data_IF_487087960491
#
_entry.id   IF_487087960491
#
_cell.length_a   1.000
_cell.length_b   1.000
_cell.length_c   1.000
_cell.angle_alpha   90.00
_cell.angle_beta   90.00
_cell.angle_gamma   90.00
#
_symmetry.space_group_name_H-M   'P 1'
#
loop_
_entity.id
_entity.type
_entity.pdbx_description
1 polymer ?
#
# COMPACT_ATOMS: atom_id res chain seq x y z
N UNK A 1 20.99 -24.12 37.25
CA UNK A 1 21.65 -24.37 36.48
C UNK A 1 20.76 -25.04 35.72
N UNK A 2 20.19 -24.48 34.12
CA UNK A 2 19.69 -24.88 33.16
C UNK A 2 20.74 -26.08 32.29
N UNK A 3 19.95 -26.82 32.09
CA UNK A 3 21.12 -27.85 31.31
C UNK A 3 21.06 -27.73 29.71
N UNK A 4 22.15 -27.62 29.39
CA UNK A 4 22.29 -27.28 27.89
C UNK A 4 20.98 -27.85 26.83
N UNK A 5 20.38 -29.21 27.41
CA UNK A 5 19.31 -29.30 27.11
C UNK A 5 18.07 -28.46 26.51
N UNK A 6 18.00 -27.90 27.84
CA UNK A 6 17.11 -26.54 28.10
C UNK A 6 17.19 -25.49 26.96
N UNK A 7 18.42 -25.33 26.55
CA UNK A 7 19.21 -24.15 26.13
C UNK A 7 19.02 -24.94 24.58
N UNK A 8 19.38 -25.81 24.32
CA UNK A 8 19.23 -26.15 23.00
C UNK A 8 17.27 -26.57 22.53
N UNK A 9 16.32 -26.80 23.31
CA UNK A 9 15.39 -26.43 23.21
C UNK A 9 14.57 -24.94 23.13
N UNK A 10 14.85 -24.24 23.89
CA UNK A 10 15.13 -22.60 23.73
C UNK A 10 15.53 -21.93 22.04
N UNK A 11 16.99 -22.59 21.95
CA UNK A 11 17.50 -22.21 20.70
C UNK A 11 16.52 -22.31 19.54
N UNK A 12 15.87 -23.83 19.59
CA UNK A 12 14.57 -24.09 18.31
C UNK A 12 15.51 -24.64 16.90
N UNK A 13 16.64 -24.99 17.16
CA UNK A 13 17.41 -25.22 15.96
C UNK A 13 17.23 -27.16 16.01
N UNK A 14 16.16 -27.35 15.77
CA UNK A 14 15.99 -29.25 15.75
C UNK A 14 17.19 -30.05 15.24
N UNK A 15 17.88 -29.33 14.20
CA UNK A 15 19.27 -30.26 13.92
C UNK A 15 20.44 -30.12 14.48
N UNK A 16 20.83 -29.09 15.50
CA UNK A 16 21.50 -28.63 16.11
C UNK A 16 21.05 -29.45 17.44
N UNK A 17 22.34 -28.94 18.40
CA UNK A 17 22.06 -29.16 19.78
C UNK A 17 23.44 -28.25 20.63
N UNK A 18 22.82 -27.43 21.64
CA UNK A 18 24.04 -26.56 22.37
C UNK A 18 24.87 -27.41 23.13
N UNK A 19 26.23 -27.12 22.91
CA UNK A 19 27.51 -28.21 23.25
C UNK A 19 28.35 -27.10 24.27
N UNK A 20 27.73 -25.38 24.26
CA UNK A 20 28.92 -24.19 25.08
C UNK A 20 27.94 -23.50 25.18
N UNK A 21 27.88 -22.65 26.19
CA UNK A 21 27.12 -21.34 26.17
C UNK A 21 27.99 -20.45 26.96
N UNK A 22 28.23 -19.16 26.61
CA UNK A 22 29.60 -18.31 26.88
C UNK A 22 29.16 -16.96 27.03
N UNK A 23 29.02 -15.72 27.74
CA UNK A 23 29.32 -14.32 27.69
C UNK A 23 30.55 -13.79 27.23
N UNK A 24 30.56 -13.29 26.26
CA UNK A 24 31.74 -12.48 26.00
C UNK A 24 31.59 -11.07 26.79
N UNK A 25 32.79 -10.44 26.93
CA UNK A 25 33.17 -8.81 27.57
C UNK A 25 32.16 -8.02 27.70
N UNK A 26 31.81 -8.10 26.10
CA UNK A 26 30.93 -6.88 25.51
C UNK A 26 29.21 -7.11 25.93
N UNK A 27 29.05 -8.47 27.03
CA UNK A 27 27.82 -8.83 27.49
C UNK A 27 26.60 -9.89 26.42
N UNK A 28 27.25 -10.11 24.83
CA UNK A 28 27.24 -10.95 24.43
C UNK A 28 27.17 -12.36 24.43
N UNK A 29 26.07 -13.50 24.11
CA UNK A 29 25.88 -14.34 24.49
C UNK A 29 26.47 -15.28 23.36
N UNK A 30 27.48 -15.80 23.39
CA UNK A 30 27.88 -16.81 22.46
C UNK A 30 27.19 -18.02 22.79
N UNK A 31 26.81 -18.79 21.68
CA UNK A 31 26.35 -20.08 22.05
C UNK A 31 26.62 -20.82 21.11
N UNK A 32 28.05 -22.02 21.36
CA UNK A 32 28.38 -22.68 20.45
C UNK A 32 27.68 -23.84 20.32
N UNK A 33 26.82 -24.65 19.35
CA UNK A 33 26.25 -25.21 18.05
C UNK A 33 27.02 -26.68 17.18
N UNK A 34 26.48 -27.66 17.74
CA UNK A 34 26.54 -28.95 17.28
C UNK A 34 25.50 -29.97 16.17
N UNK A 35 26.08 -30.22 14.94
CA UNK A 35 24.95 -30.88 14.16
C UNK A 35 24.51 -32.29 15.38
N UNK A 36 23.53 -32.51 15.24
CA UNK A 36 22.77 -33.77 15.76
C UNK A 36 23.03 -34.84 14.85
N UNK A 37 23.18 -36.36 15.01
CA UNK A 37 22.79 -37.14 14.25
C UNK A 37 24.48 -37.67 12.86
N UNK A 38 23.77 -38.54 12.15
CA UNK A 38 25.21 -38.96 11.53
C UNK A 38 25.84 -38.08 10.57
N UNK A 39 27.32 -37.93 10.63
CA UNK A 39 28.45 -37.28 10.15
C UNK A 39 28.38 -36.89 9.01
N UNK A 40 27.23 -36.95 8.00
CA UNK A 40 26.87 -36.73 6.67
C UNK A 40 26.34 -35.41 6.31
N UNK A 41 26.88 -34.52 5.79
CA UNK A 41 26.71 -33.37 5.47
C UNK A 41 26.24 -32.68 4.15
N UNK A 42 25.68 -31.67 4.09
CA UNK A 42 24.79 -31.08 3.05
C UNK A 42 25.71 -30.42 1.69
N UNK A 43 25.72 -30.81 1.08
CA UNK A 43 26.37 -30.15 -0.30
C UNK A 43 25.80 -28.80 -0.38
N UNK A 44 26.20 -27.64 -0.31
CA UNK A 44 25.76 -26.31 -1.18
C UNK A 44 25.60 -26.15 -2.25
N UNK A 45 26.23 -26.81 -3.30
CA UNK A 45 25.75 -27.00 -4.85
C UNK A 45 24.45 -27.85 -4.92
N UNK A 46 24.33 -28.98 -4.88
CA UNK A 46 23.47 -29.72 -5.64
C UNK A 46 22.93 -30.42 -4.32
N UNK A 47 22.69 -30.56 -2.76
CA UNK A 47 22.13 -31.01 -2.01
C UNK A 47 22.25 -32.23 -1.58
N UNK A 48 23.07 -33.07 -2.15
CA UNK A 48 23.59 -34.39 -1.78
C UNK A 48 24.61 -34.17 -0.52
N UNK A 49 23.91 -35.72 0.30
CA UNK A 49 24.55 -35.87 1.50
C UNK A 49 26.45 -36.24 1.16
N UNK A 50 27.28 -35.74 1.92
CA UNK A 50 28.78 -36.66 1.95
C UNK A 50 29.18 -36.36 3.65
N UNK A 51 30.10 -37.26 3.78
CA UNK A 51 30.64 -37.66 4.54
C UNK A 51 32.60 -36.85 4.61
N UNK A 52 32.93 -36.74 3.59
CA UNK A 52 34.23 -36.35 3.42
C UNK A 52 34.31 -35.20 3.52
N UNK A 53 34.81 -35.11 4.43
CA UNK A 53 35.51 -33.38 4.79
C UNK A 53 36.94 -33.54 4.41
N UNK A 54 37.46 -32.40 4.08
CA UNK A 54 38.42 -31.75 3.30
C UNK A 54 39.37 -30.97 4.25
N UNK A 55 38.17 -29.39 4.57
CA UNK A 55 38.80 -28.84 5.85
C UNK A 55 37.52 -28.40 7.01
N UNK A 56 37.87 -28.33 7.67
CA UNK A 56 36.93 -27.22 8.86
C UNK A 56 37.35 -25.77 9.05
N UNK A 57 36.46 -25.22 9.38
CA UNK A 57 36.65 -23.58 9.83
C UNK A 57 35.49 -23.12 10.93
N UNK A 58 36.15 -22.77 11.86
CA UNK A 58 34.94 -21.78 12.67
C UNK A 58 34.57 -20.79 12.01
N UNK A 59 33.26 -20.95 12.35
CA UNK A 59 32.03 -19.55 11.73
C UNK A 59 31.00 -18.97 12.93
N UNK A 60 30.30 -17.50 12.77
CA UNK A 60 30.12 -17.38 13.84
C UNK A 60 28.94 -16.50 12.82
N UNK A 61 27.49 -16.28 13.55
CA UNK A 61 26.25 -15.55 12.50
C UNK A 61 25.60 -15.02 13.92
N UNK A 62 25.53 -13.57 13.85
CA UNK A 62 24.16 -12.80 14.83
C UNK A 62 22.73 -13.65 14.67
N UNK A 63 21.86 -13.85 15.90
CA UNK A 63 20.47 -14.57 15.98
C UNK A 63 20.12 -13.97 16.78
N UNK A 64 18.92 -14.10 16.85
CA UNK A 64 17.69 -13.53 17.69
C UNK A 64 18.56 -13.05 19.25
N UNK A 65 18.04 -12.17 19.56
CA UNK A 65 18.69 -11.74 21.14
C UNK A 65 17.43 -12.56 21.93
N UNK A 66 18.40 -13.20 22.82
CA UNK A 66 17.17 -13.85 24.10
C UNK A 66 17.76 -12.67 25.33
N UNK A 67 16.63 -12.70 26.12
CA UNK A 67 16.22 -11.48 26.75
C UNK A 67 16.94 -10.26 26.81
N UNK A 68 16.60 -9.75 25.56
CA UNK A 68 17.58 -8.44 25.32
C UNK A 68 19.05 -8.44 25.05
N UNK A 69 19.76 -10.04 25.01
CA UNK A 69 20.93 -10.00 24.91
C UNK A 69 21.41 -10.29 23.57
N UNK A 70 22.21 -9.57 22.72
CA UNK A 70 22.55 -10.00 21.62
C UNK A 70 23.28 -11.55 21.67
N UNK A 71 22.76 -11.81 20.71
CA UNK A 71 23.18 -13.63 20.88
C UNK A 71 24.13 -13.63 19.16
N UNK A 72 25.39 -14.61 19.14
CA UNK A 72 26.34 -15.30 18.05
C UNK A 72 26.24 -16.77 18.36
N UNK A 73 25.73 -17.29 17.22
CA UNK A 73 26.03 -18.64 17.01
C UNK A 73 27.56 -19.23 16.38
N UNK A 74 28.03 -19.66 16.99
CA UNK A 74 29.26 -20.46 16.81
C UNK A 74 29.38 -21.94 16.44
N UNK A 75 29.34 -22.31 15.24
CA UNK A 75 30.00 -23.66 14.26
C UNK A 75 30.99 -23.42 13.53
N UNK A 76 31.01 -25.18 13.97
CA UNK A 76 32.41 -25.89 12.95
C UNK A 76 31.82 -25.77 11.38
N UNK A 77 32.09 -24.88 10.63
CA UNK A 77 31.61 -25.27 9.57
C UNK A 77 32.71 -25.98 8.45
N UNK A 78 31.87 -26.85 7.96
CA UNK A 78 32.96 -27.87 6.78
C UNK A 78 32.75 -27.54 5.07
N UNK A 79 34.05 -27.91 5.20
CA UNK A 79 34.80 -27.94 3.48
C UNK A 79 34.03 -29.21 3.38
N UNK A 80 33.43 -29.28 2.14
CA UNK A 80 32.84 -30.78 1.52
C UNK A 80 33.47 -31.38 0.53
N UNK A 81 34.47 -32.49 0.13
CA UNK A 81 34.69 -33.25 -1.31
C UNK A 81 33.28 -33.95 -1.71
N UNK A 82 32.60 -33.52 -2.69
CA UNK A 82 31.37 -33.76 -3.58
C UNK A 82 31.83 -34.43 -4.35
N UNK A 83 31.19 -35.66 -5.19
CA UNK A 83 31.53 -35.66 -6.38
C UNK A 83 30.78 -35.44 -7.59
N UNK A 84 30.30 -34.52 -7.53
CA UNK A 84 29.28 -34.19 -8.41
C UNK A 84 29.66 -32.32 -8.47
N UNK A 85 30.19 -31.99 -7.19
CA UNK A 85 30.27 -30.35 -7.61
C UNK A 85 31.73 -29.61 -7.01
N UNK A 86 32.72 -31.43 -6.91
CA UNK A 86 33.61 -30.80 -6.28
C UNK A 86 33.46 -30.65 -4.68
N UNK A 87 34.68 -29.42 -4.42
CA UNK A 87 34.78 -28.94 -3.00
C UNK A 87 33.78 -27.79 -2.49
N UNK A 88 33.14 -28.05 -1.74
CA UNK A 88 32.06 -26.97 -1.40
C UNK A 88 31.81 -27.20 -0.08
N UNK A 89 31.40 -25.94 0.44
CA UNK A 89 31.12 -25.70 1.89
C UNK A 89 29.55 -26.25 2.48
N UNK A 90 29.49 -26.69 3.30
CA UNK A 90 28.32 -27.20 3.82
C UNK A 90 27.26 -26.68 3.56
N UNK A 91 25.63 -26.90 3.80
CA UNK A 91 24.80 -26.20 4.29
C UNK A 91 24.06 -26.27 5.41
N UNK A 92 24.26 -25.16 6.06
CA UNK A 92 23.47 -24.95 6.98
C UNK A 92 22.16 -24.52 6.95
N UNK A 93 21.08 -25.19 7.66
CA UNK A 93 19.74 -25.28 7.79
C UNK A 93 19.22 -23.90 8.16
N UNK A 94 20.07 -23.17 9.32
CA UNK A 94 20.13 -21.84 9.70
C UNK A 94 20.60 -20.79 9.29
N UNK A 95 21.66 -20.33 8.51
CA UNK A 95 21.57 -19.39 7.43
C UNK A 95 22.09 -20.00 5.95
N UNK A 96 21.76 -18.62 5.10
CA UNK A 96 22.68 -18.89 3.73
C UNK A 96 23.67 -18.77 3.66
N UNK A 97 24.24 -19.01 2.58
CA UNK A 97 25.63 -18.90 2.11
C UNK A 97 25.76 -17.35 1.79
N UNK A 98 27.24 -17.05 2.56
CA UNK A 98 28.32 -16.20 2.81
C UNK A 98 27.58 -15.35 3.73
N UNK A 99 25.66 -15.62 4.37
CA UNK A 99 25.00 -14.71 5.23
C UNK A 99 25.90 -14.57 6.96
N UNK A 100 25.99 -13.19 7.30
CA UNK A 100 26.46 -12.84 8.83
C UNK A 100 25.24 -13.29 9.79
N UNK A 101 23.92 -13.07 9.19
CA UNK A 101 22.48 -13.69 10.40
C UNK A 101 22.14 -14.78 10.15
N UNK A 102 21.54 -14.94 10.99
CA UNK A 102 20.93 -16.29 11.12
C UNK A 102 19.55 -16.06 10.09
N UNK A 103 18.59 -16.82 9.52
CA UNK A 103 17.60 -16.68 8.81
C UNK A 103 16.05 -16.22 9.49
N UNK A 104 16.30 -16.62 10.66
CA UNK A 104 15.60 -16.54 11.41
C UNK A 104 15.56 -14.75 12.13
N UNK A 105 16.49 -14.21 12.44
CA UNK A 105 17.41 -12.84 12.39
C UNK A 105 16.63 -11.77 11.74
N UNK A 106 16.91 -12.41 10.10
CA UNK A 106 16.95 -11.47 9.10
C UNK A 106 15.39 -11.51 9.30
N UNK A 107 14.67 -12.45 9.27
CA UNK A 107 13.28 -12.12 9.22
C UNK A 107 12.63 -11.36 10.24
N UNK A 108 13.22 -11.57 11.56
CA UNK A 108 12.96 -10.70 12.90
C UNK A 108 13.07 -9.40 12.41
N UNK A 109 14.33 -8.58 11.57
CA UNK A 109 14.54 -7.37 11.65
C UNK A 109 13.31 -7.02 10.58
N UNK A 110 13.37 -7.57 9.40
CA UNK A 110 12.49 -7.31 8.49
C UNK A 110 11.15 -6.85 8.88
N UNK A 111 11.12 -7.80 9.24
CA UNK A 111 9.37 -8.03 10.03
C UNK A 111 9.18 -6.37 11.07
N UNK A 112 10.23 -6.20 11.99
CA UNK A 112 9.98 -5.10 12.97
C UNK A 112 10.44 -3.82 11.77
N UNK A 113 10.98 -3.86 10.29
CA UNK A 113 11.22 -2.49 9.60
C UNK A 113 9.98 -2.51 9.14
N UNK A 114 8.40 -3.45 9.61
CA UNK A 114 7.12 -3.08 8.77
C UNK A 114 6.65 -1.85 9.84
N UNK A 115 6.64 -2.16 11.35
CA UNK A 115 6.43 -1.44 12.44
C UNK A 115 6.83 0.43 12.52
N UNK A 116 8.25 0.18 12.17
CA UNK A 116 9.24 1.09 12.50
C UNK A 116 9.41 1.33 11.14
N UNK A 117 10.69 2.39 11.60
CA UNK A 117 11.71 3.28 10.57
C UNK A 117 12.71 2.01 10.29
N UNK A 118 13.76 2.39 9.26
CA UNK A 118 14.66 0.80 9.27
C UNK A 118 15.91 1.94 9.75
N UNK A 119 15.89 2.84 10.25
CA UNK A 119 17.11 3.07 11.07
C UNK A 119 16.69 2.98 12.65
N UNK A 120 15.79 2.87 12.92
CA UNK A 120 15.11 2.09 14.12
C UNK A 120 15.33 0.86 14.93
N UNK A 121 15.29 0.04 13.36
CA UNK A 121 15.04 -1.24 13.53
C UNK A 121 16.99 -1.56 13.73
N UNK A 122 17.21 -0.84 12.83
CA UNK A 122 18.54 -0.71 12.81
C UNK A 122 19.12 -0.62 14.31
N UNK A 123 19.25 0.07 14.92
CA UNK A 123 19.32 0.68 16.18
C UNK A 123 18.76 -0.72 17.32
N UNK A 124 17.45 -1.09 17.41
CA UNK A 124 17.26 -1.81 18.06
C UNK A 124 18.00 -3.19 17.93
N UNK A 125 18.61 -3.72 16.73
CA UNK A 125 18.95 -5.14 16.84
C UNK A 125 20.62 -4.73 16.28
N UNK A 126 21.42 -3.50 16.80
CA UNK A 126 22.50 -3.60 16.50
C UNK A 126 23.20 -3.91 15.28
N UNK A 127 22.56 -3.63 14.51
CA UNK A 127 23.29 -3.98 12.99
C UNK A 127 22.79 -2.53 12.02
N UNK A 128 24.04 -2.47 11.53
CA UNK A 128 24.29 -1.51 10.49
C UNK A 128 22.79 -1.30 9.19
N UNK A 129 22.39 0.36 9.68
CA UNK A 129 21.46 0.62 8.40
C UNK A 129 21.21 -0.56 7.10
N UNK A 130 22.31 -0.74 6.38
CA UNK A 130 22.56 -1.84 5.01
C UNK A 130 21.69 -2.72 5.21
N UNK A 131 22.43 -3.40 6.64
CA UNK A 131 22.01 -4.82 6.40
C UNK A 131 20.21 -4.80 6.93
N UNK A 132 20.11 -3.88 8.08
CA UNK A 132 18.33 -3.87 7.98
C UNK A 132 17.82 -3.89 6.73
N UNK A 133 18.14 -2.88 5.92
CA UNK A 133 17.92 -2.71 4.68
C UNK A 133 17.54 -3.92 3.86
N UNK A 134 18.89 -4.29 3.66
CA UNK A 134 18.71 -5.50 2.76
C UNK A 134 17.67 -6.89 3.87
N UNK A 135 17.47 -7.35 5.15
CA UNK A 135 16.72 -7.90 5.89
C UNK A 135 15.07 -7.44 5.44
N UNK A 136 15.18 -6.45 5.58
CA UNK A 136 13.83 -5.98 4.98
C UNK A 136 13.44 -6.22 3.68
N UNK A 137 14.17 -5.97 2.85
CA UNK A 137 14.12 -6.26 1.15
C UNK A 137 13.63 -7.77 1.10
N UNK A 138 14.48 -8.31 1.72
CA UNK A 138 14.70 -9.76 1.29
C UNK A 138 13.43 -10.79 2.04
N UNK A 139 12.75 -9.71 3.41
CA UNK A 139 11.48 -10.13 3.54
C UNK A 139 10.31 -9.65 3.09
N UNK A 140 9.98 -8.64 2.58
CA UNK A 140 9.15 -8.38 1.78
C UNK A 140 9.03 -9.01 0.52
N UNK A 141 10.30 -9.27 -0.05
CA UNK A 141 10.10 -9.88 -1.43
C UNK A 141 9.46 -11.35 -1.45
N UNK A 142 10.08 -12.11 -0.06
CA UNK A 142 9.48 -13.67 0.27
C UNK A 142 8.45 -13.46 0.74
N UNK A 143 7.95 -12.73 1.23
CA UNK A 143 6.32 -12.52 1.23
C UNK A 143 5.40 -12.24 0.22
N UNK A 144 5.99 -11.30 -0.68
CA UNK A 144 4.90 -11.08 -2.11
C UNK A 144 5.18 -12.40 -2.78
N UNK A 145 6.02 -12.74 -3.26
CA UNK A 145 6.29 -14.24 -4.22
C UNK A 145 5.40 -15.35 -3.36
N UNK A 146 5.38 -15.31 -2.29
CA UNK A 146 4.49 -16.48 -1.34
C UNK A 146 2.78 -15.99 -1.65
N UNK A 147 2.72 -14.61 -1.93
CA UNK A 147 0.92 -14.15 -1.77
C UNK A 147 0.47 -15.26 -3.10
N UNK A 148 -0.71 -15.68 -2.41
CA UNK A 148 -1.60 -16.00 -4.00
C UNK A 148 -2.13 -14.76 -4.85
N UNK A 149 -1.49 -15.45 -5.85
CA UNK A 149 -2.35 -14.25 -7.62
C UNK A 149 -3.74 -14.31 -7.43
N UNK A 150 -3.81 -13.08 -7.37
CA UNK A 150 -5.43 -12.95 -6.89
C UNK A 150 -5.99 -12.19 -8.14
N UNK A 151 -7.31 -12.42 -8.81
CA UNK A 151 -8.05 -11.38 -9.75
C UNK A 151 -8.64 -10.57 -9.42
N UNK A 152 -8.49 -9.16 -9.45
CA UNK A 152 -9.43 -8.68 -8.99
C UNK A 152 -10.37 -7.88 -9.85
N UNK A 153 -11.59 -7.88 -9.14
CA UNK A 153 -12.93 -7.59 -10.19
C UNK A 153 -13.30 -5.86 -10.40
N UNK A 154 -12.68 -5.55 -9.36
CA UNK A 154 -12.75 -4.17 -9.45
C UNK A 154 -11.43 -3.24 -9.42
N UNK A 155 -11.11 -2.53 -9.83
CA UNK A 155 -9.81 -1.63 -9.95
C UNK A 155 -10.34 -0.24 -9.63
N UNK A 156 -8.90 0.40 -9.19
CA UNK A 156 -8.91 1.75 -8.82
C UNK A 156 -7.87 2.00 -9.37
N UNK A 157 -8.05 3.56 -10.52
CA UNK A 157 -6.76 4.36 -10.85
C UNK A 157 -6.82 5.84 -10.33
N UNK A 158 -6.04 6.06 -9.79
CA UNK A 158 -5.45 7.48 -8.94
C UNK A 158 -4.27 8.22 -9.23
N UNK A 159 -4.01 8.97 -8.81
CA UNK A 159 -3.01 9.99 -9.13
C UNK A 159 -2.42 10.14 -7.46
N UNK A 160 -1.10 9.80 -7.15
CA UNK A 160 -0.37 10.60 -5.91
C UNK A 160 0.60 12.02 -6.59
N UNK A 161 0.62 12.93 -6.12
CA UNK A 161 1.85 13.72 -6.22
C UNK A 161 2.92 13.37 -5.07
N UNK A 162 4.02 13.30 -5.40
CA UNK A 162 5.52 13.15 -5.10
C UNK A 162 6.05 14.21 -5.31
N UNK A 163 6.04 14.88 -3.87
CA UNK A 163 7.49 15.99 -3.81
C UNK A 163 6.61 17.63 -3.94
N UNK A 164 7.69 18.26 -4.50
CA UNK A 164 7.17 19.82 -4.89
C UNK A 164 7.14 19.40 -6.44
N UNK A 165 6.12 20.40 -7.45
CA UNK A 165 6.22 20.54 -8.71
C UNK A 165 5.09 19.15 -9.52
N UNK A 166 5.29 19.32 -10.39
CA UNK A 166 4.29 18.12 -11.13
C UNK A 166 4.90 17.05 -11.26
N UNK A 167 5.34 16.06 -10.22
CA UNK A 167 5.92 14.62 -9.84
C UNK A 167 4.64 13.54 -9.84
N UNK A 168 3.68 13.35 -10.74
CA UNK A 168 2.91 12.51 -10.15
C UNK A 168 3.13 11.12 -10.42
N UNK A 169 2.26 9.80 -9.70
CA UNK A 169 2.74 8.72 -9.41
C UNK A 169 1.27 7.92 -9.87
N UNK A 170 0.88 7.33 -10.83
CA UNK A 170 -0.26 6.60 -11.28
C UNK A 170 -0.18 5.06 -10.54
N UNK A 171 -1.47 5.20 -9.44
CA UNK A 171 -1.79 3.95 -8.65
C UNK A 171 -2.34 2.84 -9.35
N UNK A 172 -2.06 1.94 -9.47
CA UNK A 172 -2.91 0.88 -9.55
C UNK A 172 -3.40 -0.06 -8.20
N UNK A 173 -4.61 -0.10 -7.74
CA UNK A 173 -5.09 -0.89 -6.89
C UNK A 173 -6.76 -1.92 -6.85
N UNK A 174 -6.85 -3.07 -6.34
CA UNK A 174 -8.13 -3.44 -5.64
C UNK A 174 -8.73 -2.99 -4.85
N UNK A 175 -10.08 -2.36 -5.34
CA UNK A 175 -11.31 -1.59 -4.59
C UNK A 175 -11.96 -2.98 -3.32
N UNK A 176 -12.10 -4.31 -4.21
CA UNK A 176 -12.29 -5.37 -3.32
C UNK A 176 -11.96 -5.74 -2.61
N UNK A 177 -10.11 -5.88 -2.48
CA UNK A 177 -9.49 -6.27 -1.16
C UNK A 177 -8.88 -4.88 -0.22
N UNK A 178 -9.01 -3.70 -0.75
CA UNK A 178 -8.59 -1.85 -0.37
C UNK A 178 -6.97 -2.52 -0.55
N UNK A 179 -6.14 -3.24 -1.72
CA UNK A 179 -4.80 -3.50 -1.91
C UNK A 179 -4.07 -2.66 -3.39
N UNK A 180 -2.98 -2.38 -3.00
CA UNK A 180 -1.98 -1.62 -3.66
C UNK A 180 -1.47 -3.08 -4.83
N UNK A 181 -2.05 -2.62 -6.01
CA UNK A 181 -1.25 -3.55 -7.25
C UNK A 181 -0.14 -3.13 -7.84
N UNK A 182 0.07 -2.15 -8.16
CA UNK A 182 1.28 -1.43 -9.01
C UNK A 182 1.41 0.12 -8.44
N UNK A 183 2.64 0.49 -8.70
CA UNK A 183 3.00 2.21 -9.11
C UNK A 183 3.72 2.27 -9.98
N UNK A 184 3.51 3.75 -10.83
CA UNK A 184 4.04 4.26 -11.84
C UNK A 184 4.47 5.30 -12.14
N UNK A 185 5.52 5.92 -12.30
CA UNK A 185 5.86 7.32 -12.57
C UNK A 185 4.88 7.67 -13.81
N UNK A 186 4.83 9.19 -13.53
CA UNK A 186 4.02 9.93 -14.47
C UNK A 186 2.43 9.45 -14.56
N UNK A 187 1.54 10.63 -15.14
CA UNK A 187 0.09 9.99 -15.67
C UNK A 187 -0.13 10.07 -16.53
N UNK A 188 0.47 9.56 -17.56
CA UNK A 188 0.23 9.06 -18.84
C UNK A 188 -0.37 7.84 -18.92
N UNK A 189 -1.15 7.43 -20.56
CA UNK A 189 -1.46 6.41 -21.27
C UNK A 189 -0.62 5.51 -20.84
N UNK A 190 0.70 5.53 -21.49
CA UNK A 190 2.09 4.63 -21.10
C UNK A 190 1.88 4.25 -19.50
N UNK A 191 2.24 4.93 -18.84
CA UNK A 191 2.08 4.39 -17.17
C UNK A 191 0.76 3.54 -16.80
N UNK A 192 -0.08 3.97 -17.64
CA UNK A 192 -1.53 2.82 -16.62
C UNK A 192 -0.98 2.04 -18.02
N UNK A 193 -0.72 1.77 -19.08
CA UNK A 193 -0.54 0.82 -20.22
C UNK A 193 0.11 0.03 -19.53
N UNK A 194 1.50 0.25 -18.78
CA UNK A 194 2.35 -0.45 -18.33
C UNK A 194 2.24 -1.09 -16.98
N UNK A 195 1.54 -0.22 -16.07
CA UNK A 195 1.16 -0.93 -15.05
C UNK A 195 -0.39 -2.16 -14.85
N UNK A 196 -1.21 -1.95 -16.44
CA UNK A 196 -1.57 -3.04 -16.74
C UNK A 196 -1.41 -4.50 -17.34
N UNK A 197 -0.18 -4.36 -18.12
CA UNK A 197 0.48 -5.24 -18.51
C UNK A 197 1.27 -5.77 -17.96
N UNK A 198 2.39 -5.11 -16.89
CA UNK A 198 3.63 -5.94 -16.50
C UNK A 198 3.12 -6.50 -14.82
N UNK A 199 1.76 -5.79 -14.40
CA UNK A 199 1.61 -6.41 -13.07
C UNK A 199 0.44 -7.36 -12.90
N UNK A 200 -0.02 -7.26 -14.40
CA UNK A 200 -1.28 -8.29 -14.45
C UNK A 200 -1.30 -9.45 -15.74
N UNK A 201 -1.22 -10.24 -15.37
CA UNK A 201 -1.05 -11.65 -16.02
C UNK A 201 -2.62 -11.44 -17.10
N UNK A 202 -3.00 -11.97 -18.13
CA UNK A 202 -4.26 -12.06 -19.14
C UNK A 202 -5.52 -12.81 -18.39
N UNK A 203 -5.43 -13.46 -17.34
CA UNK A 203 -6.37 -14.06 -16.41
C UNK A 203 -6.95 -13.01 -15.38
N UNK A 204 -5.79 -12.17 -14.98
CA UNK A 204 -5.99 -11.49 -14.03
C UNK A 204 -7.23 -9.83 -15.13
N UNK A 205 -6.45 -9.43 -16.19
CA UNK A 205 -7.17 -8.93 -16.86
C UNK A 205 -8.59 -9.05 -17.30
N UNK A 206 -8.44 -9.92 -17.51
CA UNK A 206 -10.07 -11.06 -18.13
C UNK A 206 -10.83 -10.83 -16.97
N UNK A 207 -10.49 -10.75 -16.03
CA UNK A 207 -11.39 -10.81 -14.49
C UNK A 207 -11.91 -9.59 -14.30
N UNK A 208 -11.37 -8.51 -15.01
CA UNK A 208 -11.76 -7.09 -14.44
C UNK A 208 -12.88 -6.65 -15.29
N UNK A 209 -14.22 -6.52 -13.73
CA UNK A 209 -15.48 -6.31 -14.43
C UNK A 209 -15.51 -4.38 -14.28
N UNK A 210 -14.62 -3.44 -13.73
CA UNK A 210 -14.72 -1.88 -13.59
C UNK A 210 -13.86 -1.84 -13.07
N UNK A 211 -13.50 -0.18 -13.63
CA UNK A 211 -12.23 0.54 -13.40
C UNK A 211 -12.53 2.12 -13.03
N UNK A 212 -12.85 1.78 -11.61
CA UNK A 212 -12.97 3.11 -11.45
C UNK A 212 -11.62 4.36 -11.38
N UNK A 213 -12.01 5.33 -11.90
CA UNK A 213 -11.06 6.36 -11.81
C UNK A 213 -11.77 7.42 -11.74
N UNK A 214 -10.64 8.81 -11.73
CA UNK A 214 -10.99 10.00 -12.44
C UNK A 214 -11.49 10.28 -13.89
N UNK A 215 -12.55 11.77 -14.21
CA UNK A 215 -12.40 11.90 -15.91
C UNK A 215 -11.47 12.23 -16.81
N UNK A 216 -10.19 11.68 -16.29
CA UNK A 216 -8.77 11.59 -17.13
C UNK A 216 -9.14 10.74 -18.63
N UNK A 217 -9.50 11.29 -19.77
CA UNK A 217 -9.29 10.85 -21.17
C UNK A 217 -8.41 9.82 -21.10
N UNK A 218 -7.04 10.32 -21.11
CA UNK A 218 -5.64 9.07 -21.17
C UNK A 218 -6.22 7.77 -20.58
N UNK A 219 -6.66 7.81 -19.24
CA UNK A 219 -6.65 5.91 -19.25
C UNK A 219 -8.27 5.44 -19.36
N UNK A 220 -9.13 6.77 -19.67
CA UNK A 220 -10.28 6.08 -20.42
C UNK A 220 -9.41 4.84 -21.80
N UNK A 221 -8.97 5.78 -22.57
CA UNK A 221 -8.56 5.11 -24.02
C UNK A 221 -7.59 3.60 -23.46
N UNK A 222 -6.82 4.04 -22.33
CA UNK A 222 -5.63 2.55 -22.12
C UNK A 222 -6.50 1.93 -21.80
N UNK A 223 -8.24 1.96 -20.85
CA UNK A 223 -8.98 0.65 -20.40
C UNK A 223 -10.00 0.08 -21.56
N UNK A 224 -10.35 0.74 -22.28
CA UNK A 224 -10.85 0.15 -23.67
C UNK A 224 -9.95 -0.44 -24.28
N UNK A 225 -8.48 0.04 -24.78
CA UNK A 225 -7.56 -1.32 -25.04
C UNK A 225 -7.37 -2.58 -24.36
N UNK A 226 -7.02 -1.82 -23.17
CA UNK A 226 -6.41 -3.47 -22.57
C UNK A 226 -7.59 -4.19 -21.92
N UNK A 227 -8.35 -3.39 -20.92
CA UNK A 227 -9.03 -4.26 -20.31
C UNK A 227 -11.23 -4.22 -21.38
N UNK A 228 -11.10 -4.50 -22.12
CA UNK A 228 -11.89 -4.29 -23.22
C UNK A 228 -13.31 -5.11 -22.44
N UNK A 229 -13.60 -5.37 -21.80
CA UNK A 229 -14.46 -6.32 -21.05
C UNK A 229 -14.96 -5.53 -19.90
N UNK A 230 -13.84 -4.53 -19.55
CA UNK A 230 -14.18 -3.77 -17.87
C UNK A 230 -14.85 -2.75 -18.55
N UNK A 231 -16.04 -2.03 -17.62
CA UNK A 231 -16.81 -1.05 -17.68
C UNK A 231 -16.16 -0.09 -16.61
N UNK A 232 -15.89 1.81 -17.05
CA UNK A 232 -15.21 2.70 -16.89
C UNK A 232 -16.64 3.09 -16.04
N UNK A 233 -15.90 3.48 -14.51
CA UNK A 233 -16.56 4.12 -13.20
C UNK A 233 -16.19 5.49 -12.87
N UNK A 234 -16.68 6.67 -12.78
CA UNK A 234 -16.08 7.77 -12.20
C UNK A 234 -16.25 8.03 -11.06
N UNK A 235 -15.43 7.99 -10.11
CA UNK A 235 -14.95 8.26 -9.03
C UNK A 235 -15.79 9.46 -8.20
N UNK A 236 -17.05 9.07 -7.52
CA UNK A 236 -17.88 9.86 -6.87
C UNK A 236 -16.89 11.49 -6.15
N UNK A 237 -15.99 11.26 -5.58
CA UNK A 237 -15.46 11.85 -5.22
C UNK A 237 -14.85 13.28 -5.81
N UNK A 238 -14.52 12.93 -7.50
CA UNK A 238 -14.12 13.71 -8.46
C UNK A 238 -15.30 14.83 -8.88
N UNK A 239 -16.53 13.73 -8.69
CA UNK A 239 -17.29 14.35 -9.53
C UNK A 239 -18.07 15.55 -8.74
N UNK A 240 -18.07 15.04 -7.16
CA UNK A 240 -18.63 16.16 -6.18
C UNK A 240 -17.37 17.60 -5.87
N UNK A 241 -15.97 16.90 -6.29
CA UNK A 241 -14.91 18.39 -6.45
C UNK A 241 -15.41 19.27 -7.11
N UNK A 242 -15.70 18.58 -8.92
CA UNK A 242 -16.15 19.82 -9.63
C UNK A 242 -17.53 20.36 -9.18
N UNK A 243 -18.70 19.78 -8.80
CA UNK A 243 -19.81 20.70 -8.11
C UNK A 243 -19.25 21.46 -7.22
N UNK A 244 -18.39 21.17 -6.19
CA UNK A 244 -17.66 21.87 -5.18
C UNK A 244 -16.63 23.24 -6.04
N UNK A 245 -16.26 23.44 -6.92
CA UNK A 245 -15.62 24.18 -7.80
C UNK A 245 -16.54 24.84 -8.36
N UNK A 246 -17.62 24.47 -9.19
CA UNK A 246 -18.81 25.84 -9.77
C UNK A 246 -19.13 26.51 -8.64
N UNK A 247 -19.17 25.81 -7.04
CA UNK A 247 -19.81 26.80 -6.39
C UNK A 247 -18.83 27.49 -5.92
N UNK A 248 -17.58 27.52 -5.45
CA UNK A 248 -16.58 28.25 -5.17
C UNK A 248 -16.36 29.28 -6.19
N UNK A 249 -16.44 28.82 -7.77
CA UNK A 249 -16.49 29.75 -8.76
C UNK A 249 -17.44 30.83 -8.79
N UNK A 250 -19.04 30.52 -8.54
CA UNK A 250 -20.03 31.41 -8.44
C UNK A 250 -19.53 32.57 -6.86
N UNK A 251 -19.06 31.94 -6.16
CA UNK A 251 -18.87 32.66 -4.77
C UNK A 251 -17.69 34.13 -5.50
N UNK A 252 -16.78 33.83 -5.80
CA UNK A 252 -15.45 34.35 -6.30
C UNK A 252 -16.14 35.24 -7.12
N UNK A 253 -17.12 35.29 -8.19
CA UNK A 253 -17.57 35.95 -8.89
C UNK A 253 -18.65 36.73 -8.53
N UNK A 254 -19.26 36.37 -7.56
CA UNK A 254 -19.73 37.34 -6.56
C UNK A 254 -19.31 38.27 -5.41
N UNK A 255 -18.24 37.67 -5.54
CA UNK A 255 -17.28 38.31 -4.13
C UNK A 255 -16.89 40.14 -5.00
N UNK A 256 -16.70 39.73 -6.13
CA UNK A 256 -16.40 41.09 -6.91
C UNK A 256 -17.21 41.38 -7.44
N UNK A 257 -18.52 41.36 -7.93
CA UNK A 257 -19.95 42.19 -8.50
C UNK A 257 -20.82 43.00 -7.41
N UNK A 258 -21.16 41.71 -6.30
CA UNK A 258 -22.11 42.18 -5.39
C UNK A 258 -21.18 43.25 -4.16
N UNK A 259 -20.48 44.13 -4.20
CA UNK A 259 -19.85 45.10 -3.70
C UNK A 259 -19.65 45.13 -2.29
N UNK A 260 -19.31 45.79 -1.76
CA UNK A 260 -18.83 45.83 -0.34
C UNK A 260 -19.42 45.17 0.95
N UNK A 261 -20.94 44.91 0.64
CA UNK A 261 -21.57 44.15 1.37
C UNK A 261 -21.32 42.45 1.29
N UNK A 262 -21.00 41.93 -0.05
CA UNK A 262 -20.84 41.01 -0.19
C UNK A 262 -19.55 40.46 0.00
N UNK A 263 -18.33 41.30 0.34
CA UNK A 263 -17.09 41.36 0.29
C UNK A 263 -17.18 40.98 1.85
N UNK A 264 -17.95 41.86 2.54
CA UNK A 264 -17.66 41.59 4.43
C UNK A 264 -18.41 40.24 4.55
N UNK A 265 -19.28 39.73 4.44
CA UNK A 265 -20.11 38.53 4.48
C UNK A 265 -19.26 37.45 4.31
N UNK A 266 -18.94 37.72 2.86
CA UNK A 266 -18.05 36.48 1.94
C UNK A 266 -16.83 36.07 2.47
N UNK A 267 -16.05 36.64 2.79
CA UNK A 267 -14.79 36.79 3.17
C UNK A 267 -14.31 35.50 4.14
N UNK A 268 -13.00 34.64 4.05
CA UNK A 268 -13.34 33.45 4.82
C UNK A 268 -14.11 32.54 4.81
N UNK A 269 -15.28 32.42 4.37
CA UNK A 269 -16.33 31.75 4.25
C UNK A 269 -16.13 30.70 3.28
N UNK A 270 -15.45 30.65 2.38
CA UNK A 270 -15.25 29.34 1.46
C UNK A 270 -15.52 27.94 2.01
N UNK A 271 -14.78 27.34 3.16
CA UNK A 271 -14.95 26.14 3.58
C UNK A 271 -16.38 26.21 4.36
N UNK A 272 -17.27 27.49 4.49
CA UNK A 272 -18.33 26.86 5.63
C UNK A 272 -19.72 27.10 3.99
N UNK A 273 -19.21 27.60 2.87
CA UNK A 273 -20.02 26.86 1.69
C UNK A 273 -20.20 25.45 1.09
N UNK A 274 -18.57 24.95 1.53
CA UNK A 274 -18.38 23.76 0.82
C UNK A 274 -18.61 22.90 1.70
N UNK A 275 -19.58 22.98 2.98
CA UNK A 275 -19.65 22.14 3.93
C UNK A 275 -21.37 21.75 3.59
N UNK A 276 -21.85 20.52 3.49
CA UNK A 276 -23.22 19.90 3.39
C UNK A 276 -24.16 20.56 4.85
N UNK A 277 -25.11 21.17 4.16
CA UNK A 277 -26.21 21.88 5.00
C UNK A 277 -26.40 20.93 6.62
N UNK A 278 -26.64 19.27 6.11
CA UNK A 278 -26.99 18.49 7.20
C UNK A 278 -25.75 18.09 8.02
N UNK A 279 -24.60 18.83 8.23
CA UNK A 279 -23.32 18.87 8.62
C UNK A 279 -22.76 20.29 9.46
N UNK A 280 -23.73 21.27 9.06
CA UNK A 280 -23.78 22.86 9.77
C UNK A 280 -24.83 22.70 10.71
N UNK A 281 -24.28 23.50 12.12
CA UNK A 281 -24.93 23.73 13.64
C UNK A 281 -24.65 24.75 14.06
N UNK A 282 -25.53 25.29 14.86
CA UNK A 282 -25.28 26.73 15.81
C UNK A 282 -24.80 27.80 14.93
N UNK A 283 -24.23 28.58 15.15
CA UNK A 283 -23.66 30.34 14.79
C UNK A 283 -23.12 30.07 13.29
N UNK A 284 -22.70 28.58 13.02
CA UNK A 284 -22.13 28.40 11.64
C UNK A 284 -23.28 29.01 11.13
N UNK A 285 -24.32 27.80 11.09
CA UNK A 285 -25.54 28.12 10.06
C UNK A 285 -26.11 29.12 10.13
N UNK A 286 -26.50 29.91 10.72
CA UNK A 286 -26.52 31.39 11.36
C UNK A 286 -26.13 31.97 10.36
N UNK A 287 -24.63 32.51 10.25
CA UNK A 287 -23.68 32.41 9.26
C UNK A 287 -23.80 32.44 7.94
N UNK A 288 -24.52 30.97 7.29
CA UNK A 288 -24.49 30.65 6.05
C UNK A 288 -26.21 31.33 5.69
N UNK A 289 -26.97 31.60 6.70
CA UNK A 289 -28.26 31.46 6.11
C UNK A 289 -28.22 32.98 5.79
N UNK A 290 -26.99 34.13 7.08
CA UNK A 290 -26.93 35.36 6.29
C UNK A 290 -26.57 35.77 4.96
N UNK A 291 -25.29 34.82 5.23
CA UNK A 291 -25.00 34.87 3.27
C UNK A 291 -25.41 34.35 2.69
N UNK A 292 -26.33 34.09 2.74
CA UNK A 292 -27.56 33.77 1.51
C UNK A 292 -28.80 34.67 1.60
N UNK A 293 -29.43 34.92 2.39
CA UNK A 293 -29.67 36.36 2.22
C UNK A 293 -29.03 37.32 1.78
N UNK A 294 -27.99 37.85 1.89
CA UNK A 294 -27.14 38.62 1.57
C UNK A 294 -26.78 38.51 -0.26
N UNK A 295 -27.24 37.09 -0.29
CA UNK A 295 -26.42 37.19 -2.15
C UNK A 295 -27.84 35.39 -2.60
N UNK A 296 -28.64 36.10 -4.00
CA UNK A 296 -29.21 35.38 -3.63
C UNK A 296 -28.99 34.06 -5.13
N UNK A 297 -28.03 34.41 -5.93
CA UNK A 297 -26.98 33.62 -6.44
C UNK A 297 -26.13 32.40 -5.96
N UNK A 298 -25.74 32.68 -5.04
CA UNK A 298 -25.17 32.10 -3.96
C UNK A 298 -25.85 31.01 -3.53
N UNK A 299 -26.87 31.24 -2.63
CA UNK A 299 -28.00 30.29 -2.60
C UNK A 299 -28.69 29.19 -3.49
N UNK A 300 -28.46 30.19 -4.54
CA UNK A 300 -29.49 28.99 -5.81
C UNK A 300 -28.12 27.88 -5.95
N UNK A 301 -26.96 28.04 -5.92
CA UNK A 301 -25.87 27.54 -6.50
C UNK A 301 -25.34 26.93 -5.43
N UNK A 302 -25.61 26.91 -4.35
CA UNK A 302 -25.33 26.21 -2.78
C UNK A 302 -26.67 24.88 -2.90
N UNK A 303 -27.83 25.25 -3.30
CA UNK A 303 -29.32 24.38 -3.29
C UNK A 303 -28.75 23.64 -4.31
N UNK A 304 -28.10 23.40 -5.68
CA UNK A 304 -27.91 22.91 -6.84
C UNK A 304 -26.86 22.28 -6.62
N UNK A 305 -26.08 22.42 -6.05
CA UNK A 305 -24.78 21.23 -5.70
C UNK A 305 -25.39 20.57 -4.51
N UNK A 306 -25.89 20.77 -3.37
CA UNK A 306 -26.96 19.74 -2.48
C UNK A 306 -27.40 18.98 -3.23
N UNK A 307 -28.87 19.68 -3.97
CA UNK A 307 -29.26 18.11 -4.91
C UNK A 307 -28.24 17.30 -5.60
N UNK A 308 -27.42 18.03 -6.07
CA UNK A 308 -26.28 16.52 -6.46
C UNK A 308 -25.95 15.61 -5.82
N UNK A 309 -26.05 15.58 -4.67
CA UNK A 309 -25.81 14.32 -3.94
C UNK A 309 -26.45 13.00 -3.81
N UNK A 310 -27.98 13.37 -4.36
CA UNK A 310 -29.01 12.45 -4.54
C UNK A 310 -28.65 11.87 -5.54
N UNK A 311 -27.56 12.35 -6.57
CA UNK A 311 -27.27 11.34 -7.59
C UNK A 311 -27.19 10.03 -7.17
N UNK A 312 -26.46 9.74 -5.87
CA UNK A 312 -25.37 8.62 -5.42
C UNK A 312 -26.50 8.07 -4.66
N UNK A 313 -28.17 8.08 -4.47
CA UNK A 313 -29.25 7.54 -4.02
C UNK A 313 -29.64 6.78 -4.91
N UNK A 314 -29.42 6.65 -6.00
CA UNK A 314 -30.18 5.72 -6.94
C UNK A 314 -29.98 4.20 -7.05
N UNK A 315 -30.27 3.42 -7.72
CA UNK A 315 -29.55 2.17 -7.71
C UNK A 315 -29.90 1.70 -8.93
N UNK A 316 -30.52 2.23 -10.30
CA UNK A 316 -30.67 2.38 -11.87
C UNK A 316 -30.14 3.46 -12.23
N UNK A 317 -29.29 2.82 -13.48
CA UNK A 317 -29.20 3.70 -14.55
C UNK A 317 -30.05 4.71 -14.86
N UNK A 318 -31.35 4.09 -15.17
CA UNK A 318 -32.21 4.89 -15.73
C UNK A 318 -32.71 6.29 -14.55
N UNK A 319 -32.30 5.66 -13.52
CA UNK A 319 -32.95 6.44 -11.94
C UNK A 319 -31.90 7.71 -12.15
N UNK A 320 -30.83 7.13 -12.42
CA UNK A 320 -29.41 8.64 -12.27
C UNK A 320 -29.57 9.50 -13.69
N UNK A 321 -29.99 8.80 -14.86
CA UNK A 321 -29.86 9.35 -15.59
C UNK A 321 -31.36 10.68 -15.89
N UNK A 322 -32.52 10.21 -15.26
CA UNK A 322 -33.75 10.63 -15.59
C UNK A 322 -33.59 12.37 -14.38
N UNK A 323 -32.82 11.66 -13.02
CA UNK A 323 -32.33 13.11 -12.38
C UNK A 323 -31.48 13.91 -12.49
N UNK A 324 -30.13 13.33 -13.76
CA UNK A 324 -29.28 14.39 -14.40
C UNK A 324 -29.90 15.09 -15.08
N UNK A 325 -30.83 14.48 -15.98
CA UNK A 325 -31.08 15.30 -17.10
C UNK A 325 -32.50 16.72 -16.72
N UNK A 326 -32.96 16.13 -15.80
CA UNK A 326 -34.06 16.83 -14.78
C UNK A 326 -33.10 18.00 -14.34
N UNK A 327 -32.29 17.87 -13.55
CA UNK A 327 -31.08 19.05 -12.67
C UNK A 327 -30.59 19.52 -13.91
N UNK A 328 -30.25 19.06 -15.34
CA UNK A 328 -29.32 19.74 -15.80
C UNK A 328 -30.29 20.68 -16.68
N UNK A 329 -31.48 20.28 -17.03
CA UNK A 329 -32.93 21.38 -17.54
C UNK A 329 -33.03 22.39 -16.67
N UNK A 330 -33.29 22.13 -15.03
CA UNK A 330 -33.43 23.09 -14.08
C UNK A 330 -32.46 23.83 -13.87
N UNK A 331 -31.21 24.17 -14.31
CA UNK A 331 -30.10 25.08 -14.37
C UNK A 331 -30.22 26.17 -15.54
N UNK A 332 -30.99 25.99 -16.80
CA UNK A 332 -31.12 27.13 -17.68
C UNK A 332 -32.21 28.33 -17.15
N UNK A 333 -33.35 27.92 -16.05
CA UNK A 333 -33.49 29.36 -15.86
C UNK A 333 -33.00 29.72 -14.30
N UNK A 334 -31.85 29.45 -13.95
CA UNK A 334 -30.86 30.02 -12.80
C UNK A 334 -29.95 30.76 -13.43
N UNK A 335 -29.72 31.38 -14.77
CA UNK A 335 -28.54 32.50 -14.95
C UNK A 335 -27.60 31.98 -14.05
N UNK A 336 -26.82 30.85 -14.29
CA UNK A 336 -26.01 30.61 -13.42
C UNK A 336 -24.22 30.14 -14.81
N UNK A 337 -24.11 30.63 -15.04
CA UNK A 337 -23.06 30.15 -16.21
C UNK A 337 -21.90 28.63 -15.47
N UNK A 338 -21.59 28.88 -14.30
CA UNK A 338 -20.23 28.16 -13.63
C UNK A 338 -21.27 26.98 -13.51
N UNK A 339 -22.47 26.90 -12.96
CA UNK A 339 -23.28 25.77 -13.18
C UNK A 339 -23.72 25.20 -14.20
N UNK A 340 -23.74 25.90 -15.14
CA UNK A 340 -24.19 25.36 -16.72
C UNK A 340 -23.07 24.54 -17.18
N UNK A 341 -21.85 25.05 -17.11
CA UNK A 341 -20.62 24.38 -17.36
C UNK A 341 -20.80 23.29 -16.63
N UNK A 342 -21.16 23.05 -15.75
CA UNK A 342 -20.98 21.74 -14.61
C UNK A 342 -21.80 21.09 -15.16
N UNK A 343 -23.01 21.23 -15.54
CA UNK A 343 -23.86 20.73 -16.35
C UNK A 343 -24.13 20.09 -17.35
N UNK A 344 -23.28 20.97 -18.71
CA UNK A 344 -22.15 20.23 -19.62
C UNK A 344 -21.28 19.05 -19.52
N UNK A 345 -20.52 19.24 -18.44
CA UNK A 345 -19.53 18.48 -17.92
C UNK A 345 -19.94 17.13 -17.23
N UNK A 346 -20.76 17.07 -16.69
CA UNK A 346 -21.73 15.77 -16.30
C UNK A 346 -22.56 15.00 -17.20
N UNK A 347 -22.81 15.74 -18.10
CA UNK A 347 -23.89 15.09 -19.73
C UNK A 347 -22.75 14.46 -20.19
N UNK A 348 -21.77 14.99 -20.96
CA UNK A 348 -20.49 14.15 -21.46
C UNK A 348 -20.00 12.81 -20.73
N UNK A 349 -19.93 13.15 -19.07
CA UNK A 349 -19.70 12.00 -18.62
C UNK A 349 -20.81 11.08 -17.96
N UNK A 350 -22.00 11.31 -18.37
CA UNK A 350 -22.86 10.78 -17.77
C UNK A 350 -22.92 9.08 -17.66
N UNK A 351 -22.51 8.72 -18.66
CA UNK A 351 -22.01 6.96 -18.53
C UNK A 351 -21.48 6.51 -17.81
N UNK A 352 -20.25 7.17 -17.31
CA UNK A 352 -19.13 6.56 -16.50
C UNK A 352 -19.66 7.07 -15.12
N UNK A 353 -20.81 8.35 -14.67
CA UNK A 353 -21.56 8.65 -13.69
C UNK A 353 -22.28 7.03 -13.22
N UNK A 354 -23.12 6.95 -14.48
CA UNK A 354 -24.09 6.21 -14.11
C UNK A 354 -23.86 4.57 -13.50
N UNK A 355 -22.49 4.22 -14.71
CA UNK A 355 -22.13 2.56 -14.40
C UNK A 355 -21.24 2.41 -12.91
N UNK A 356 -21.50 2.78 -11.66
CA UNK A 356 -21.98 2.69 -10.44
C UNK A 356 -23.01 1.83 -10.36
N UNK A 357 -24.07 1.75 -10.73
CA UNK A 357 -25.25 1.18 -10.37
C UNK A 357 -24.83 -0.45 -10.85
N UNK A 358 -24.66 -0.41 -12.03
CA UNK A 358 -24.09 -1.92 -11.98
C UNK A 358 -23.03 -2.44 -11.45
N UNK A 359 -21.81 -1.85 -11.20
CA UNK A 359 -20.21 -1.99 -10.58
C UNK A 359 -20.53 -1.33 -9.21
N UNK A 360 -20.74 -1.75 -8.21
CA UNK A 360 -20.83 -0.78 -6.81
C UNK A 360 -19.13 -0.60 -6.61
N UNK A 361 -18.77 -0.07 -6.63
CA UNK A 361 -17.11 0.25 -6.19
C UNK A 361 -16.90 1.19 -5.45
N UNK A 362 -15.85 0.78 -4.39
CA UNK A 362 -15.58 1.00 -3.03
C UNK A 362 -15.43 2.49 -3.32
N UNK A 363 -15.89 3.76 -3.62
CA UNK A 363 -14.99 4.55 -3.56
C UNK A 363 -14.19 5.24 -2.84
N UNK A 364 -14.42 5.03 -1.69
CA UNK A 364 -13.57 5.29 0.08
C UNK A 364 -12.36 4.67 -0.02
N UNK A 365 -12.30 3.43 -0.49
CA UNK A 365 -11.27 2.34 -0.78
C UNK A 365 -10.21 3.14 -1.37
N UNK A 366 -10.22 4.23 -2.83
CA UNK A 366 -9.22 4.63 -3.04
C UNK A 366 -8.94 6.28 -2.47
N UNK A 367 -9.37 6.94 -1.53
CA UNK A 367 -9.07 7.75 -0.60
C UNK A 367 -8.06 7.26 0.10
N UNK A 368 -8.65 5.58 1.25
CA UNK A 368 -7.63 4.93 2.30
C UNK A 368 -6.60 4.39 1.64
N UNK A 369 -6.12 4.40 0.27
CA UNK A 369 -5.22 4.22 0.00
C UNK A 369 -4.15 5.26 -0.44
N UNK A 370 -4.68 6.23 -0.96
CA UNK A 370 -3.85 7.51 -1.02
C UNK A 370 -3.23 8.11 0.29
N UNK A 371 -4.44 7.95 1.01
CA UNK A 371 -4.16 8.18 2.90
C UNK A 371 -2.89 7.10 3.08
N UNK A 372 -2.82 6.38 3.17
CA UNK A 372 -2.05 5.30 3.39
C UNK A 372 -0.51 5.60 2.92
N UNK A 373 -0.88 5.39 1.42
CA UNK A 373 1.05 5.64 0.36
C UNK A 373 1.24 6.97 1.16
N UNK A 374 0.70 8.10 1.72
CA UNK A 374 0.78 9.58 2.05
C UNK A 374 1.87 9.39 3.58
N UNK A 375 0.97 8.11 4.38
CA UNK A 375 1.50 7.78 5.64
C UNK A 375 2.82 7.14 5.44
N UNK A 376 2.75 5.98 4.57
CA UNK A 376 4.53 5.40 4.24
C UNK A 376 5.54 6.33 3.91
N UNK A 377 5.57 7.04 2.89
CA UNK A 377 6.07 8.25 2.02
C UNK A 377 6.24 8.85 3.34
N UNK A 378 5.77 9.43 4.19
CA UNK A 378 6.41 10.29 5.74
C UNK A 378 6.99 9.50 6.64
N UNK A 379 6.65 8.45 6.61
CA UNK A 379 7.53 7.30 7.46
C UNK A 379 8.88 7.35 6.67
N UNK A 380 9.41 7.02 5.53
CA UNK A 380 10.42 6.49 4.94
C UNK A 380 11.31 7.87 4.51
N UNK A 381 11.19 8.54 4.87
CA UNK A 381 11.81 9.76 4.92
C UNK A 381 12.19 10.38 3.80
N UNK A 382 11.21 10.18 2.66
CA UNK A 382 12.17 10.46 1.06
C UNK A 382 12.76 9.13 0.59
N UNK A 383 12.58 8.11 0.66
CA UNK A 383 12.82 6.96 -0.30
C UNK A 383 12.64 6.98 -1.44
N UNK A 384 13.73 6.50 -2.02
CA UNK A 384 13.76 7.04 -3.59
C UNK A 384 13.82 5.31 -4.82
N UNK A 385 13.75 4.43 -3.86
CA UNK A 385 13.68 2.92 -4.07
C UNK A 385 12.33 2.88 -4.15
N UNK A 386 11.57 2.60 -5.51
CA UNK A 386 10.75 3.05 -6.18
C UNK A 386 9.81 0.90 -5.93
N UNK A 387 10.81 -0.11 -6.28
CA UNK A 387 10.78 -1.19 -6.33
C UNK A 387 10.47 -1.61 -4.47
N UNK A 388 10.97 -1.09 -3.95
CA UNK A 388 11.06 -1.04 -2.14
C UNK A 388 9.70 -0.30 -1.57
N UNK A 389 9.07 0.73 -2.04
CA UNK A 389 8.61 1.47 -2.17
C UNK A 389 7.24 0.36 -2.00
N UNK A 390 6.70 0.00 -3.34
CA UNK A 390 5.80 -0.82 -3.74
C UNK A 390 5.45 -1.88 -3.15
N UNK A 391 6.74 -2.51 -2.30
CA UNK A 391 6.58 -3.65 -1.81
C UNK A 391 5.98 -3.17 -0.16
N UNK A 392 6.56 -2.26 0.37
CA UNK A 392 6.14 -1.83 1.61
C UNK A 392 4.48 -1.43 1.50
N UNK A 393 4.20 -0.21 0.31
CA UNK A 393 2.58 -0.29 0.20
C UNK A 393 1.51 -1.89 -0.30
N UNK A 394 2.34 -2.30 -1.09
CA UNK A 394 1.72 -4.08 -0.83
C UNK A 394 1.52 -4.60 0.40
N UNK A 395 2.02 -4.67 1.49
CA UNK A 395 2.53 -5.02 2.75
C UNK A 395 1.27 -4.40 3.68
N UNK A 396 1.55 -3.06 3.46
CA UNK A 396 0.63 -2.04 4.02
C UNK A 396 -0.63 -2.41 3.90
N UNK A 397 -0.81 -1.85 2.54
CA UNK A 397 -2.46 -2.32 2.39
C UNK A 397 -3.15 -3.61 2.13
N UNK A 398 -2.38 -4.80 2.57
CA UNK A 398 -2.81 -6.08 2.80
C UNK A 398 -3.02 -6.53 3.96
N UNK A 399 -2.57 -5.48 4.89
CA UNK A 399 -2.85 -6.11 6.19
C UNK A 399 -2.39 -7.69 6.50
N UNK A 400 -1.17 -8.06 6.50
CA UNK A 400 -1.16 -9.55 6.82
C UNK A 400 -1.60 -9.82 8.12
N UNK A 401 -0.89 -8.84 8.60
CA UNK A 401 -0.64 -9.36 10.35
C UNK A 401 -2.27 -8.66 10.99
N UNK A 402 -3.18 -9.47 11.37
CA UNK A 402 -4.61 -8.95 11.92
C UNK A 402 -5.00 -9.70 13.48
N UNK A 403 -3.69 -10.62 13.67
CA UNK A 403 -3.66 -11.23 14.73
C UNK A 403 -2.80 -12.25 15.07
N UNK A 404 -2.31 -12.27 16.70
CA UNK A 404 -1.48 -13.37 17.18
C UNK A 404 -0.67 -14.21 16.53
N UNK A 405 -1.98 -15.02 15.91
CA UNK A 405 -2.06 -15.97 15.02
C UNK A 405 -1.35 -16.17 13.59
N UNK A 406 -1.54 -14.45 13.15
CA UNK A 406 -0.82 -14.39 12.07
C UNK A 406 0.92 -14.18 11.86
N UNK A 407 1.09 -12.83 13.39
CA UNK A 407 1.88 -12.51 13.67
C UNK A 407 2.97 -14.11 14.00
N UNK A 408 2.75 -14.85 14.44
CA UNK A 408 3.11 -16.28 14.80
C UNK A 408 3.65 -16.94 13.62
N UNK A 409 3.01 -17.14 12.66
CA UNK A 409 3.59 -17.51 11.26
C UNK A 409 4.76 -16.88 10.64
N UNK A 410 4.37 -15.39 10.79
CA UNK A 410 5.82 -14.38 10.50
C UNK A 410 7.35 -14.74 11.43
N UNK A 411 7.02 -15.10 12.44
CA UNK A 411 7.93 -15.35 13.47
C UNK A 411 8.41 -16.93 13.81
N UNK A 412 7.95 -17.72 12.79
CA UNK A 412 8.36 -19.11 12.59
C UNK A 412 8.99 -19.06 11.42
N UNK A 413 10.54 -19.23 10.91
CA UNK A 413 11.24 -19.39 9.53
C UNK A 413 10.84 -20.26 9.04
N UNK A 414 10.07 -21.73 9.24
CA UNK A 414 9.69 -22.55 8.55
C UNK A 414 8.31 -22.25 7.97
N UNK A 415 7.43 -21.10 8.43
CA UNK A 415 6.05 -20.36 8.41
C UNK A 415 6.39 -19.83 6.72
N UNK A 416 6.95 -19.08 6.38
CA UNK A 416 7.07 -18.46 5.21
C UNK A 416 8.44 -19.45 3.63
N UNK A 417 9.07 -20.27 4.10
CA UNK A 417 9.88 -21.04 3.52
C UNK A 417 9.46 -22.80 3.47
N UNK A 418 8.64 -23.27 3.64
CA UNK A 418 8.06 -24.40 3.94
C UNK A 418 7.09 -24.96 2.89
N UNK A 419 6.88 -23.95 1.76
CA UNK A 419 5.91 -24.31 0.37
C UNK A 419 6.97 -24.06 -0.66
N UNK A 420 8.10 -25.25 -0.46
CA UNK A 420 9.08 -25.94 -1.79
C UNK A 420 8.99 -27.25 -1.66
#
# INVERSE_FOLDING_TARGET
>A
MGSLRDCTWILGLTMYRVVKLERADDGRLVIEIERRGIRRYVCSGCGRRTGRVREVKVRTWDDVPWAERPVTLRYTLRRLWCRACGIRTERVAFADSHARLTRRFRQRIGLDCQSMPTSHAAVRHAVSWGTARRAERAFLEAWDRARPKRRPRHLGVDEIQRGKGQHFWTVLSDLVRGEVIGLQQDRSEDSLRTLLTDRMDARQRAAVEAVCSDMHRPYRNVVAEVLPLAEVVFDKFHVCQHASNALDDVRRQEFFRAGAVMRQHGRGKRWLLLRRWKTIRGSKRTELQALFAANRRLFKAYVLREQLDRLWTYKTRTGVLNFLNGWIDALRWQRLPEMDRLGEFLFKHIEGIAAYCDHPVRFGVVESINTTIKAVLRRARGMRDEQMLLLKLKWTTAHPIRSARDLARFLNPEGLYSNR
#
